data_IF_372229161941
#
_entry.id   IF_372229161941
#
_cell.length_a   1.000
_cell.length_b   1.000
_cell.length_c   1.000
_cell.angle_alpha   90.00
_cell.angle_beta   90.00
_cell.angle_gamma   90.00
#
_symmetry.space_group_name_H-M   'P 1'
#
loop_
_entity.id
_entity.type
_entity.pdbx_description
1 polymer ?
#
# COMPACT_ATOMS: atom_id res chain seq x y z
N UNK A 1 -4.28 1.97 34.25
CA UNK A 1 -3.14 2.76 33.18
C UNK A 1 -4.24 3.66 32.26
N UNK A 2 -4.10 4.92 32.50
CA UNK A 2 -4.68 6.09 32.03
C UNK A 2 -3.97 5.67 30.44
N UNK A 3 -4.44 5.53 29.46
CA UNK A 3 -4.54 5.41 27.93
C UNK A 3 -3.88 6.85 27.76
N UNK A 4 -2.68 8.00 27.11
CA UNK A 4 -2.21 8.63 26.94
C UNK A 4 -2.69 9.36 25.70
N UNK A 5 -2.79 10.89 25.49
CA UNK A 5 -3.40 11.60 24.61
C UNK A 5 -2.85 11.53 23.13
N UNK A 6 -1.46 10.61 23.18
CA UNK A 6 -0.99 10.49 21.86
C UNK A 6 -1.95 9.31 21.32
N UNK A 7 -2.38 8.35 22.32
CA UNK A 7 -2.91 7.30 21.65
C UNK A 7 -4.35 7.58 20.84
N UNK A 8 -4.96 8.10 21.29
CA UNK A 8 -6.11 8.73 21.11
C UNK A 8 -6.27 9.59 19.18
N UNK A 9 -4.95 10.35 19.25
CA UNK A 9 -4.34 11.35 17.93
C UNK A 9 -3.71 10.19 16.97
N UNK A 10 -2.98 9.06 17.09
CA UNK A 10 -2.49 8.37 16.54
C UNK A 10 -3.28 7.09 16.11
N UNK A 11 -4.43 7.30 16.63
CA UNK A 11 -5.71 6.27 16.45
C UNK A 11 -6.57 6.78 15.21
N UNK A 12 -6.85 8.47 15.52
CA UNK A 12 -7.40 9.16 14.52
C UNK A 12 -7.10 9.40 12.79
N UNK A 13 -5.53 9.60 13.29
CA UNK A 13 -4.94 9.35 12.06
C UNK A 13 -4.93 8.13 10.99
N UNK A 14 -5.11 7.37 11.89
CA UNK A 14 -5.08 6.00 11.05
C UNK A 14 -6.16 5.74 10.53
N UNK A 15 -7.23 5.98 11.07
CA UNK A 15 -8.60 6.07 10.82
C UNK A 15 -8.91 6.78 9.84
N UNK A 16 -8.43 8.07 9.36
CA UNK A 16 -8.25 9.03 8.65
C UNK A 16 -7.95 8.68 7.42
N UNK A 17 -7.22 7.76 7.39
CA UNK A 17 -6.07 7.43 6.04
C UNK A 17 -7.10 7.52 5.36
N UNK A 18 -7.09 8.27 3.65
CA UNK A 18 -7.58 8.85 2.96
C UNK A 18 -6.75 7.34 1.72
N UNK A 19 -5.63 7.12 2.08
CA UNK A 19 -5.31 6.05 1.29
C UNK A 19 -5.91 4.73 1.39
N UNK A 20 -6.32 4.32 2.80
CA UNK A 20 -7.14 3.00 2.91
C UNK A 20 -8.51 3.13 2.69
N UNK A 21 -9.42 4.26 2.21
CA UNK A 21 -10.51 4.63 1.74
C UNK A 21 -10.54 4.78 0.41
N UNK A 22 -9.49 4.80 -0.17
CA UNK A 22 -8.74 4.66 -1.56
C UNK A 22 -8.62 3.48 -2.47
N UNK A 23 -8.10 3.01 -1.57
CA UNK A 23 -7.56 1.35 -1.57
C UNK A 23 -8.79 0.57 -1.77
N UNK A 24 -9.84 0.58 -0.83
CA UNK A 24 -11.47 -0.26 -0.93
C UNK A 24 -12.05 0.44 -2.42
N UNK A 25 -12.08 1.56 -2.78
CA UNK A 25 -12.78 2.42 -3.79
C UNK A 25 -12.42 1.99 -4.88
N UNK A 26 -10.89 1.79 -5.19
CA UNK A 26 -10.35 1.22 -6.60
C UNK A 26 -10.15 0.14 -6.51
N UNK A 27 -10.34 -1.01 -5.35
CA UNK A 27 -10.01 -2.18 -5.54
C UNK A 27 -8.87 -3.10 -4.98
N UNK A 28 -7.84 -2.23 -4.53
CA UNK A 28 -6.35 -2.07 -4.12
C UNK A 28 -6.48 -3.34 -2.87
N UNK A 29 -5.82 -4.36 -2.68
CA UNK A 29 -5.50 -4.97 -2.02
C UNK A 29 -5.20 -3.89 0.04
N UNK A 30 -4.66 -3.18 -0.39
CA UNK A 30 -4.11 -2.67 0.79
C UNK A 30 -3.34 -1.04 0.06
N UNK A 31 -3.71 0.03 0.70
CA UNK A 31 -3.10 1.24 0.87
C UNK A 31 -1.61 1.38 0.01
N UNK A 32 -0.88 0.14 0.19
CA UNK A 32 0.89 0.18 0.18
C UNK A 32 0.67 -0.20 -1.46
N UNK A 33 -0.10 -0.47 -1.78
CA UNK A 33 -0.53 -0.51 -3.14
C UNK A 33 0.05 0.98 -4.09
N UNK A 34 -0.41 2.11 -3.61
CA UNK A 34 -0.12 3.05 -4.12
C UNK A 34 1.33 3.97 -4.13
N UNK A 35 2.02 2.89 -2.69
CA UNK A 35 3.66 3.37 -3.23
C UNK A 35 4.55 3.03 -4.17
N UNK A 36 4.19 1.77 -4.85
CA UNK A 36 4.54 1.45 -5.56
C UNK A 36 4.00 1.52 -6.91
N UNK A 37 2.81 2.17 -6.92
CA UNK A 37 2.40 2.53 -7.93
C UNK A 37 3.54 4.29 -8.08
N UNK A 38 3.52 4.83 -7.60
CA UNK A 38 4.59 6.06 -7.54
C UNK A 38 5.97 6.10 -7.76
N UNK A 39 5.97 4.55 -6.73
CA UNK A 39 8.01 4.43 -7.17
C UNK A 39 7.77 4.08 -9.02
N UNK A 40 6.79 3.12 -9.36
CA UNK A 40 6.87 2.99 -10.67
C UNK A 40 6.53 3.53 -12.11
N UNK A 41 5.71 4.95 -11.28
CA UNK A 41 5.67 6.10 -12.51
C UNK A 41 7.03 6.87 -12.25
N UNK A 42 7.73 7.08 -11.32
CA UNK A 42 8.80 8.09 -10.95
C UNK A 42 10.05 6.92 -11.75
N UNK A 43 10.41 5.79 -11.77
CA UNK A 43 11.75 5.17 -11.89
C UNK A 43 11.49 3.96 -12.71
N UNK A 44 10.64 3.75 -13.41
CA UNK A 44 9.97 2.64 -14.09
C UNK A 44 10.95 1.23 -13.42
N UNK A 45 10.84 0.60 -12.00
CA UNK A 45 11.09 -0.08 -11.33
C UNK A 45 10.83 -1.53 -11.61
N UNK A 46 9.54 -1.36 -12.37
CA UNK A 46 9.41 -2.96 -12.97
C UNK A 46 8.69 -2.82 -14.10
N UNK A 47 9.86 -3.77 -15.12
CA UNK A 47 9.61 -3.65 -16.49
C UNK A 47 9.09 -5.06 -16.92
N UNK A 48 8.57 -5.04 -18.20
CA UNK A 48 7.81 -6.31 -18.82
C UNK A 48 9.02 -7.39 -18.76
N UNK A 49 8.70 -8.83 -18.33
CA UNK A 49 9.24 -9.88 -18.12
C UNK A 49 10.37 -9.95 -17.52
N UNK A 50 10.46 -9.17 -16.27
CA UNK A 50 10.95 -9.69 -15.29
C UNK A 50 10.32 -10.63 -14.20
N UNK A 51 11.42 -11.04 -13.32
CA UNK A 51 10.48 -11.73 -12.47
C UNK A 51 10.34 -11.23 -11.00
N UNK A 52 9.30 -11.23 -10.27
CA UNK A 52 9.35 -10.02 -9.22
C UNK A 52 9.15 -11.12 -8.16
N UNK A 53 9.94 -11.51 -6.60
CA UNK A 53 9.68 -12.43 -5.37
C UNK A 53 9.24 -11.17 -4.37
N UNK A 54 8.07 -11.48 -4.13
CA UNK A 54 7.40 -10.39 -2.63
C UNK A 54 7.28 -11.29 -1.78
N UNK A 55 8.65 -10.77 -0.86
CA UNK A 55 8.27 -11.59 0.57
C UNK A 55 7.56 -11.05 1.85
N UNK A 56 6.43 -11.40 2.19
CA UNK A 56 5.66 -11.60 2.88
C UNK A 56 4.27 -10.26 2.35
N UNK A 57 4.07 -11.36 1.31
CA UNK A 57 3.20 -10.55 0.83
C UNK A 57 1.61 -10.37 0.91
N UNK A 58 1.61 -11.06 2.92
CA UNK A 58 0.26 -10.27 3.48
C UNK A 58 0.08 -8.84 3.26
N UNK A 59 -1.31 -8.09 2.91
CA UNK A 59 -2.35 -8.63 2.39
C UNK A 59 -2.19 -9.01 0.79
N UNK A 60 -0.64 -8.20 0.30
CA UNK A 60 -0.59 -8.26 -1.17
C UNK A 60 -0.69 -7.54 -2.12
N UNK A 61 -0.59 -5.79 -1.78
CA UNK A 61 -1.05 -4.53 -2.71
C UNK A 61 -0.14 -4.58 -3.60
N UNK A 62 1.13 -4.93 -3.01
CA UNK A 62 2.16 -4.94 -3.94
C UNK A 62 2.22 -5.80 -5.37
N UNK A 63 2.23 -7.13 -4.56
CA UNK A 63 1.72 -8.36 -5.82
C UNK A 63 1.30 -8.00 -6.28
N UNK A 64 -0.06 -7.62 -5.93
CA UNK A 64 -1.32 -7.06 -7.40
C UNK A 64 -1.09 -6.30 -7.83
N UNK A 65 -0.28 -5.30 -7.67
CA UNK A 65 0.46 -4.10 -9.01
C UNK A 65 1.35 -4.67 -9.48
N UNK A 66 2.39 -5.30 -8.45
CA UNK A 66 3.49 -6.21 -9.86
C UNK A 66 3.12 -7.41 -10.91
N UNK A 67 1.79 -7.97 -10.58
CA UNK A 67 1.03 -9.04 -11.50
C UNK A 67 0.88 -7.86 -12.82
N UNK A 68 0.34 -6.93 -12.56
CA UNK A 68 0.25 -6.15 -13.80
C UNK A 68 0.87 -5.01 -14.94
N UNK A 69 2.73 -5.42 -14.08
CA UNK A 69 3.71 -4.51 -14.62
C UNK A 69 4.23 -5.44 -15.19
N UNK A 70 4.45 -6.99 -15.06
CA UNK A 70 5.43 -7.81 -15.01
C UNK A 70 4.88 -8.53 -16.94
#
# INVERSE_FOLDING_TARGET
>A
MARSKSSKQWLKEHFDDDYVRRSQEQGYRSRASFKLLEMQEKDQLIRPGMTVVDLGAAPGGWSQVASELV
#
